data_IF_857295148861
#
_entry.id   IF_857295148861
#
_cell.length_a   1.000
_cell.length_b   1.000
_cell.length_c   1.000
_cell.angle_alpha   90.00
_cell.angle_beta   90.00
_cell.angle_gamma   90.00
#
_symmetry.space_group_name_H-M   'P 1'
#
loop_
_entity.id
_entity.type
_entity.pdbx_description
1 polymer ?
#
# COMPACT_ATOMS: atom_id res chain seq x y z
N UNK A 1 7.60 -34.78 8.58
CA UNK A 1 6.45 -33.65 9.51
C UNK A 1 7.59 -33.11 10.68
N UNK A 2 8.31 -32.09 10.51
CA UNK A 2 9.18 -31.36 11.32
C UNK A 2 8.19 -30.88 12.08
N UNK A 3 7.64 -30.68 13.90
CA UNK A 3 7.25 -29.89 14.31
C UNK A 3 8.10 -29.73 15.11
N UNK A 4 7.88 -27.91 14.92
CA UNK A 4 8.19 -26.74 15.38
C UNK A 4 8.09 -26.70 16.81
N UNK A 5 8.80 -26.65 17.60
CA UNK A 5 8.67 -26.55 18.97
C UNK A 5 7.76 -25.00 19.02
N UNK A 6 6.45 -25.15 20.16
CA UNK A 6 5.68 -24.48 20.74
C UNK A 6 6.00 -23.26 20.63
N UNK A 7 7.29 -23.29 21.34
CA UNK A 7 8.00 -21.68 21.41
C UNK A 7 8.44 -20.88 20.27
N UNK A 8 8.86 -21.69 19.23
CA UNK A 8 8.73 -20.98 18.36
C UNK A 8 7.48 -20.49 17.30
N UNK A 9 6.37 -20.68 17.63
CA UNK A 9 5.27 -20.16 17.29
C UNK A 9 4.74 -18.92 18.27
N UNK A 10 4.73 -18.76 19.50
CA UNK A 10 5.01 -18.14 20.52
C UNK A 10 5.61 -16.79 20.10
N UNK A 11 6.93 -17.34 20.10
CA UNK A 11 7.87 -16.01 19.72
C UNK A 11 7.55 -15.66 18.61
N UNK A 12 6.95 -16.10 17.10
CA UNK A 12 6.67 -15.59 16.23
C UNK A 12 5.23 -14.68 15.69
N UNK A 13 4.60 -15.47 17.62
CA UNK A 13 2.71 -14.48 16.99
C UNK A 13 3.34 -13.35 17.87
N UNK A 14 4.13 -13.43 18.84
CA UNK A 14 4.37 -12.00 20.12
C UNK A 14 5.39 -11.39 19.14
N UNK A 15 6.15 -11.14 17.69
CA UNK A 15 6.79 -10.56 17.26
C UNK A 15 6.07 -10.27 16.26
N UNK A 16 5.14 -10.45 15.77
CA UNK A 16 3.53 -10.41 14.82
C UNK A 16 2.89 -9.10 15.46
N UNK A 17 2.67 -9.00 16.84
CA UNK A 17 2.00 -8.55 17.61
C UNK A 17 2.40 -7.37 17.82
N UNK A 18 3.58 -7.18 18.43
CA UNK A 18 4.53 -6.11 17.85
C UNK A 18 4.40 -5.15 17.53
N UNK A 19 4.78 -5.48 16.20
CA UNK A 19 4.65 -5.20 15.13
C UNK A 19 3.17 -4.74 14.31
N UNK A 20 1.87 -5.56 15.02
CA UNK A 20 0.51 -4.33 14.80
C UNK A 20 0.38 -4.01 15.42
N UNK A 21 0.83 -3.26 17.03
CA UNK A 21 0.55 -2.55 17.63
C UNK A 21 1.48 -0.95 17.01
N UNK A 22 0.33 -0.65 16.25
CA UNK A 22 0.38 0.54 15.52
C UNK A 22 0.62 1.75 16.47
N UNK A 23 1.58 2.72 16.76
CA UNK A 23 1.89 3.59 17.75
C UNK A 23 0.80 4.95 17.26
N UNK A 24 -0.68 5.03 18.22
CA UNK A 24 -1.74 5.66 17.94
C UNK A 24 -1.85 7.01 18.47
N UNK A 25 -0.23 7.45 19.01
CA UNK A 25 0.01 8.73 20.17
C UNK A 25 0.92 9.41 18.81
N UNK A 26 1.00 9.26 18.00
CA UNK A 26 1.76 10.17 16.91
C UNK A 26 0.75 10.32 15.68
N UNK A 27 1.07 11.84 15.24
CA UNK A 27 0.31 12.34 13.77
C UNK A 27 0.70 11.09 12.69
N UNK A 28 -0.21 11.37 12.05
CA UNK A 28 0.16 10.78 10.83
C UNK A 28 1.22 11.47 10.24
N UNK A 29 2.37 10.70 9.48
CA UNK A 29 3.81 11.11 9.13
C UNK A 29 3.31 11.41 7.53
N UNK A 30 2.72 11.39 7.08
CA UNK A 30 2.08 12.29 5.45
C UNK A 30 1.42 13.42 6.02
N UNK A 31 0.05 13.16 6.47
CA UNK A 31 -0.46 14.01 6.82
C UNK A 31 0.22 15.30 7.76
N UNK A 32 1.26 14.63 8.42
CA UNK A 32 2.17 16.29 9.31
C UNK A 32 3.01 16.37 8.09
N UNK A 33 3.00 16.04 7.07
CA UNK A 33 4.78 16.72 5.86
C UNK A 33 3.35 17.82 5.53
N UNK A 34 2.34 17.18 5.20
CA UNK A 34 1.17 18.17 4.35
C UNK A 34 1.57 19.56 4.91
N UNK A 35 1.01 19.48 6.10
CA UNK A 35 1.02 20.41 7.35
C UNK A 35 1.87 21.55 7.46
N UNK A 36 2.93 20.87 7.23
CA UNK A 36 4.17 21.46 7.71
C UNK A 36 4.64 22.70 5.98
N UNK A 37 4.20 21.65 4.93
CA UNK A 37 4.53 22.30 3.79
C UNK A 37 3.97 23.22 3.32
N UNK A 38 2.72 23.67 4.26
CA UNK A 38 1.77 25.25 3.98
C UNK A 38 2.54 26.23 4.77
N UNK A 39 3.61 25.82 5.28
CA UNK A 39 4.19 27.12 6.28
C UNK A 39 5.10 27.94 5.35
N UNK A 40 5.46 27.63 4.40
CA UNK A 40 6.07 29.00 3.84
C UNK A 40 5.16 29.24 2.97
N UNK A 41 4.32 28.72 2.46
CA UNK A 41 3.45 29.64 1.70
C UNK A 41 2.14 30.38 2.05
N UNK A 42 1.95 30.10 3.73
CA UNK A 42 1.60 31.17 4.33
C UNK A 42 2.15 32.44 5.31
N UNK A 43 3.60 32.30 4.93
CA UNK A 43 4.45 33.24 5.75
C UNK A 43 4.78 34.40 4.49
N UNK A 44 5.43 35.49 4.83
CA UNK A 44 6.39 36.20 3.64
C UNK A 44 7.35 35.80 3.21
N UNK A 45 7.59 36.36 1.72
CA UNK A 45 8.81 35.04 1.88
C UNK A 45 10.00 35.57 2.58
N UNK A 46 11.08 34.51 2.10
CA UNK A 46 12.52 34.74 3.10
C UNK A 46 12.37 34.87 4.20
N UNK A 47 11.40 34.25 4.86
CA UNK A 47 11.36 34.10 6.63
C UNK A 47 11.74 32.85 6.31
N UNK A 48 12.64 33.04 7.61
CA UNK A 48 13.35 31.58 8.07
C UNK A 48 12.28 30.64 9.30
N UNK A 49 12.02 29.42 9.15
CA UNK A 49 11.43 29.18 10.15
C UNK A 49 12.05 27.37 11.03
N UNK A 50 11.31 27.48 12.54
CA UNK A 50 11.90 26.05 13.17
C UNK A 50 10.87 26.20 13.59
N UNK A 51 10.35 24.30 13.16
CA UNK A 51 9.64 23.74 13.78
C UNK A 51 9.67 23.24 15.30
N UNK A 52 9.02 23.65 16.57
CA UNK A 52 8.94 23.32 18.01
C UNK A 52 8.37 21.67 18.33
N UNK A 53 7.21 21.44 17.57
CA UNK A 53 6.25 21.00 17.78
C UNK A 53 5.60 20.21 16.50
N UNK A 54 5.38 18.53 16.51
CA UNK A 54 4.52 18.79 15.60
C UNK A 54 3.41 17.35 16.42
N UNK A 55 2.03 18.08 16.68
CA UNK A 55 1.59 17.11 17.75
C UNK A 55 -0.30 16.44 16.73
N UNK A 56 -0.52 15.39 17.62
CA UNK A 56 -2.24 15.68 17.08
C UNK A 56 -2.78 16.54 17.65
N UNK A 57 -3.67 17.13 16.79
CA UNK A 57 -4.93 18.17 17.22
C UNK A 57 -5.98 17.75 17.86
N UNK A 58 -6.38 18.66 18.85
CA UNK A 58 -8.02 17.99 19.54
C UNK A 58 -9.01 18.10 18.31
N UNK A 59 -10.17 16.98 18.30
CA UNK A 59 -10.73 16.60 17.03
C UNK A 59 -10.34 16.18 15.90
N UNK A 60 -8.77 15.66 15.80
CA UNK A 60 -8.16 15.34 14.84
C UNK A 60 -7.70 16.06 13.74
N UNK A 61 -6.51 15.18 13.07
CA UNK A 61 -5.85 16.05 12.32
C UNK A 61 -4.39 16.51 12.89
N UNK A 62 -3.52 17.41 12.23
CA UNK A 62 -2.07 17.45 12.76
C UNK A 62 -2.23 18.89 13.32
N UNK A 63 -1.62 19.51 14.70
CA UNK A 63 -1.13 20.98 14.95
C UNK A 63 0.58 21.15 14.97
N UNK A 64 0.95 21.85 14.32
CA UNK A 64 2.54 22.56 14.01
C UNK A 64 2.90 23.57 14.94
N UNK A 65 3.41 23.80 15.87
CA UNK A 65 4.09 25.25 16.21
C UNK A 65 4.90 25.29 15.71
N UNK A 66 5.79 26.55 15.25
CA UNK A 66 6.59 27.27 14.70
C UNK A 66 6.91 28.53 15.00
N UNK A 67 8.50 28.75 15.48
CA UNK A 67 8.99 29.77 15.65
C UNK A 67 9.16 30.41 13.34
N UNK A 68 8.71 31.67 13.44
CA UNK A 68 9.03 32.74 12.50
C UNK A 68 10.01 33.37 12.68
N UNK A 69 11.26 33.98 11.90
CA UNK A 69 11.66 34.80 11.99
C UNK A 69 12.21 35.74 10.55
N UNK A 70 11.21 36.66 10.71
CA UNK A 70 10.84 37.40 9.48
C UNK A 70 12.38 38.38 8.67
N UNK A 71 12.62 38.78 7.85
CA UNK A 71 13.90 39.39 7.12
C UNK A 71 14.04 40.80 7.90
N UNK A 72 13.08 41.20 8.67
CA UNK A 72 13.12 42.19 9.89
C UNK A 72 13.61 41.96 10.82
N UNK A 73 14.05 40.82 11.36
CA UNK A 73 14.76 39.85 12.45
C UNK A 73 13.80 39.56 13.82
N UNK A 74 12.40 40.08 13.63
CA UNK A 74 11.46 39.82 14.23
C UNK A 74 11.23 38.36 14.42
N UNK A 75 11.32 37.44 16.20
CA UNK A 75 11.17 36.43 15.34
C UNK A 75 9.79 36.09 16.47
N UNK A 76 8.28 35.55 16.40
CA UNK A 76 6.95 35.20 16.50
C UNK A 76 6.82 33.80 16.58
N UNK A 77 6.33 33.13 17.33
CA UNK A 77 6.13 31.78 17.12
C UNK A 77 4.40 31.82 16.94
N UNK A 78 4.40 31.10 16.16
CA UNK A 78 2.70 30.63 15.56
C UNK A 78 2.26 28.84 15.25
N UNK A 79 1.04 28.92 15.45
CA UNK A 79 0.26 27.86 15.29
C UNK A 79 -0.40 27.53 13.83
N UNK A 80 -0.25 26.58 13.35
CA UNK A 80 -0.78 25.96 12.65
C UNK A 80 -1.76 24.50 12.41
N UNK A 81 -2.68 24.45 12.58
CA UNK A 81 -3.71 23.37 12.27
C UNK A 81 -4.59 23.21 11.19
N UNK A 82 -4.08 21.79 11.06
CA UNK A 82 -4.82 21.30 9.70
C UNK A 82 -5.85 19.96 10.19
N UNK A 83 -6.71 19.82 8.99
CA UNK A 83 -7.33 18.83 9.40
C UNK A 83 -7.44 18.16 7.91
N UNK A 84 -7.69 16.98 8.45
CA UNK A 84 -7.75 16.22 7.26
C UNK A 84 -8.87 14.86 7.17
N UNK A 85 -9.61 14.45 5.99
CA UNK A 85 -10.89 14.13 5.80
C UNK A 85 -10.13 12.35 5.10
N UNK A 86 -11.23 11.55 5.16
CA UNK A 86 -10.95 10.07 5.31
C UNK A 86 -11.04 9.54 4.05
N UNK A 87 -10.61 10.15 2.77
CA UNK A 87 -10.96 9.95 1.45
C UNK A 87 -9.58 9.10 1.43
N UNK A 88 -9.81 7.78 1.01
CA UNK A 88 -9.17 6.84 0.35
C UNK A 88 -8.13 6.43 -0.41
N UNK A 89 -8.34 7.93 -1.56
CA UNK A 89 -7.96 7.39 -3.03
C UNK A 89 -6.85 8.69 -3.89
N UNK A 90 -7.10 9.88 -2.95
CA UNK A 90 -6.24 11.22 -3.55
C UNK A 90 -5.76 11.15 -2.27
N UNK A 91 -4.42 11.76 -2.23
CA UNK A 91 -3.10 12.14 -0.84
C UNK A 91 -3.54 13.57 -0.93
N UNK A 92 -3.45 14.29 -1.55
CA UNK A 92 -3.38 16.40 -1.46
C UNK A 92 -4.86 16.43 -1.51
N UNK A 93 -5.92 15.66 -1.79
CA UNK A 93 -6.97 16.92 -1.51
C UNK A 93 -7.44 16.15 0.33
N UNK A 94 -7.34 15.38 1.06
CA UNK A 94 -7.15 15.16 2.17
C UNK A 94 -7.04 16.38 3.08
N UNK A 95 -6.58 17.30 2.70
CA UNK A 95 -6.70 18.26 3.75
C UNK A 95 -7.61 19.00 3.28
N UNK A 96 -8.68 19.00 4.47
CA UNK A 96 -10.27 19.61 4.31
C UNK A 96 -9.80 21.20 4.96
N UNK A 97 -9.38 21.48 5.96
CA UNK A 97 -9.24 22.77 6.31
C UNK A 97 -7.79 22.86 7.08
N UNK A 98 -7.60 24.40 6.86
CA UNK A 98 -6.43 24.71 8.15
C UNK A 98 -6.78 25.92 8.28
N UNK A 99 -5.86 26.12 10.04
CA UNK A 99 -6.08 27.36 10.43
C UNK A 99 -4.75 28.35 10.89
N UNK A 100 -4.14 29.14 10.97
CA UNK A 100 -3.24 29.46 11.28
C UNK A 100 -3.59 31.22 12.25
N UNK A 101 -3.13 30.14 13.34
CA UNK A 101 -3.08 31.15 14.78
C UNK A 101 -4.61 31.56 15.27
N UNK A 102 -5.49 30.46 14.42
CA UNK A 102 -7.18 30.42 15.30
C UNK A 102 -7.54 31.29 14.01
N UNK A 103 -7.11 31.43 13.21
CA UNK A 103 -7.94 31.80 11.76
C UNK A 103 -8.03 31.04 11.32
N UNK A 104 -9.37 30.93 10.41
CA UNK A 104 -9.11 29.61 9.34
C UNK A 104 -8.88 30.40 8.14
N UNK A 105 -8.04 29.59 6.95
CA UNK A 105 -8.06 29.86 5.64
C UNK A 105 -9.12 29.72 5.42
N UNK A 106 -9.30 30.95 4.09
CA UNK A 106 -10.66 31.12 3.51
C UNK A 106 -10.20 29.90 2.36
N UNK A 107 -11.51 29.41 1.90
CA UNK A 107 -11.74 28.17 1.39
C UNK A 107 -10.66 28.20 -0.19
N UNK A 108 -11.03 29.61 -0.97
CA UNK A 108 -10.36 29.43 -2.07
C UNK A 108 -8.43 29.91 -1.90
N UNK A 109 -7.98 30.27 -0.84
CA UNK A 109 -7.05 30.33 -0.61
C UNK A 109 -6.40 29.16 -0.30
N UNK A 110 -7.27 27.80 -0.06
CA UNK A 110 -7.03 26.52 -0.10
C UNK A 110 -6.49 26.25 -0.76
N UNK A 111 -7.79 26.26 -1.60
CA UNK A 111 -7.95 25.58 -2.83
C UNK A 111 -6.87 25.69 -3.75
N UNK A 112 -6.28 27.29 -3.59
CA UNK A 112 -5.43 27.30 -4.38
C UNK A 112 -3.84 27.05 -4.40
N UNK A 113 -3.48 26.88 -2.69
CA UNK A 113 -2.48 26.12 -2.42
C UNK A 113 -2.87 24.46 -2.78
N UNK A 114 -3.83 23.70 -2.66
CA UNK A 114 -3.69 22.40 -2.97
C UNK A 114 -3.07 22.22 -4.73
N UNK A 115 -3.79 23.26 -5.69
CA UNK A 115 -3.91 22.91 -6.71
C UNK A 115 -1.92 23.48 -7.15
N UNK A 116 -1.81 24.01 -6.87
CA UNK A 116 -0.18 25.38 -7.45
C UNK A 116 0.92 24.62 -6.68
N UNK A 117 0.62 24.32 -5.43
CA UNK A 117 2.00 24.53 -4.14
C UNK A 117 1.98 23.15 -3.48
N UNK A 118 0.97 22.19 -3.07
CA UNK A 118 1.11 21.08 -2.30
C UNK A 118 1.89 19.52 -3.57
N UNK A 119 1.58 20.09 -4.78
CA UNK A 119 2.33 19.12 -5.70
C UNK A 119 3.97 19.70 -6.45
N UNK A 120 4.29 20.68 -5.65
CA UNK A 120 5.32 21.22 -6.08
C UNK A 120 6.31 20.81 -5.71
N UNK A 121 7.57 20.30 -6.63
CA UNK A 121 8.93 20.53 -5.95
C UNK A 121 9.62 20.88 -5.05
N UNK A 122 8.79 22.23 -5.13
CA UNK A 122 9.70 23.42 -4.06
C UNK A 122 8.73 23.14 -2.75
N UNK A 123 7.70 23.01 -2.64
CA UNK A 123 7.03 22.79 -1.77
C UNK A 123 7.59 21.56 -1.20
N UNK A 124 7.89 20.90 -1.30
CA UNK A 124 8.47 19.50 -1.02
C UNK A 124 9.84 19.66 -0.07
N UNK A 125 10.94 20.58 -0.87
CA UNK A 125 12.17 21.27 -0.70
C UNK A 125 12.30 22.56 0.86
N UNK A 126 11.16 22.89 0.70
CA UNK A 126 10.71 23.91 1.58
C UNK A 126 9.78 23.39 3.13
N UNK A 127 10.05 22.13 2.98
CA UNK A 127 9.36 21.18 4.22
C UNK A 127 10.50 22.05 5.48
N UNK A 128 10.11 22.45 6.26
CA UNK A 128 10.89 23.13 7.31
C UNK A 128 11.63 22.43 8.60
N UNK A 129 10.89 21.02 8.49
CA UNK A 129 11.44 19.95 9.25
C UNK A 129 11.12 18.65 8.41
N UNK A 130 11.49 18.49 7.83
CA UNK A 130 11.76 17.02 6.44
C UNK A 130 12.57 15.83 7.29
N UNK A 131 11.59 15.62 8.14
CA UNK A 131 11.66 14.65 8.95
C UNK A 131 12.40 14.21 9.42
N UNK A 132 12.73 14.31 11.20
CA UNK A 132 13.57 13.72 11.74
C UNK A 132 14.69 15.18 12.56
N UNK A 133 14.23 15.65 13.25
CA UNK A 133 14.19 15.90 14.58
C UNK A 133 13.95 14.94 15.70
N UNK A 134 13.85 13.73 15.16
CA UNK A 134 14.06 12.42 16.35
C UNK A 134 15.62 12.53 16.16
N UNK A 135 15.81 12.86 17.60
CA UNK A 135 17.55 13.00 17.84
C UNK A 135 17.88 11.54 18.35
N UNK A 136 17.80 10.74 17.47
CA UNK A 136 18.44 9.15 16.88
C UNK A 136 17.55 8.62 15.83
N UNK A 137 17.87 9.27 14.62
CA UNK A 137 17.82 8.71 13.81
C UNK A 137 19.11 7.89 13.58
N UNK A 138 19.30 6.56 13.93
CA UNK A 138 21.00 5.41 13.21
C UNK A 138 20.93 5.91 11.85
N UNK A 139 21.90 7.07 11.45
CA UNK A 139 22.77 7.09 10.15
C UNK A 139 23.08 5.57 9.66
N UNK A 140 22.84 5.20 8.91
CA UNK A 140 22.62 3.96 8.34
C UNK A 140 23.44 4.08 7.22
N UNK A 141 24.65 3.28 6.86
CA UNK A 141 25.49 3.33 5.52
C UNK A 141 24.48 3.46 4.64
N UNK A 142 24.60 4.42 3.13
CA UNK A 142 23.90 4.28 2.14
C UNK A 142 23.89 2.71 1.27
N UNK A 143 24.71 1.89 1.68
CA UNK A 143 24.33 0.34 0.94
C UNK A 143 23.81 -0.29 2.08
N UNK A 144 23.84 -0.15 2.98
CA UNK A 144 22.92 -0.77 4.11
C UNK A 144 21.27 -0.70 3.77
N UNK A 145 20.97 0.87 4.18
CA UNK A 145 20.07 1.09 3.77
C UNK A 145 19.06 0.64 2.48
N UNK A 146 20.06 0.57 1.23
CA UNK A 146 19.77 0.08 -0.54
C UNK A 146 19.44 -1.40 -0.03
N UNK A 147 20.01 -2.35 0.97
CA UNK A 147 19.59 -3.39 0.33
C UNK A 147 18.62 -3.70 1.67
N UNK A 148 18.87 -2.69 2.45
CA UNK A 148 17.45 -3.40 3.73
C UNK A 148 16.36 -2.72 2.74
N UNK A 149 16.01 -1.65 1.78
CA UNK A 149 15.00 -1.31 0.75
C UNK A 149 14.76 -2.43 -0.17
N UNK A 150 15.83 -3.13 -0.65
CA UNK A 150 15.77 -4.55 -1.42
C UNK A 150 14.67 -5.39 -1.16
N UNK A 151 15.28 -5.88 0.52
CA UNK A 151 14.91 -7.20 1.55
C UNK A 151 13.13 -6.74 1.64
N UNK A 152 13.23 -5.27 1.78
CA UNK A 152 11.26 -5.00 2.32
C UNK A 152 10.54 -4.64 1.20
N UNK A 153 11.28 -4.32 -0.23
CA UNK A 153 10.54 -4.48 -1.01
C UNK A 153 10.36 -6.17 -1.81
N UNK A 154 11.42 -6.97 -1.15
CA UNK A 154 10.86 -8.57 -1.74
C UNK A 154 9.74 -9.03 -0.71
N UNK A 155 9.42 -8.69 0.33
CA UNK A 155 8.80 -9.27 1.04
C UNK A 155 7.40 -9.61 0.75
N UNK A 156 7.07 -8.88 0.09
CA UNK A 156 5.80 -9.01 -0.86
C UNK A 156 5.17 -10.43 -1.88
N UNK A 157 6.49 -10.36 -2.51
CA UNK A 157 6.66 -11.07 -3.60
C UNK A 157 7.28 -12.44 -2.55
N UNK A 158 7.90 -12.51 -1.56
CA UNK A 158 8.02 -13.85 -0.89
C UNK A 158 7.33 -14.54 0.00
N UNK A 159 6.03 -13.23 0.37
CA UNK A 159 4.77 -13.49 0.98
C UNK A 159 3.93 -14.58 0.12
N UNK A 160 3.98 -14.47 -1.13
CA UNK A 160 2.98 -14.98 -1.95
C UNK A 160 3.97 -16.02 -2.54
N UNK A 161 4.90 -16.43 -2.62
CA UNK A 161 6.01 -17.81 -2.78
C UNK A 161 5.67 -18.33 -1.82
N UNK A 162 6.19 -18.18 -0.54
CA UNK A 162 5.92 -18.78 0.69
C UNK A 162 4.57 -19.54 0.88
N UNK A 163 3.65 -19.08 0.61
CA UNK A 163 2.26 -19.79 0.45
C UNK A 163 2.09 -20.85 -0.68
N UNK A 164 2.37 -20.46 -2.07
CA UNK A 164 2.49 -20.65 -3.02
C UNK A 164 3.33 -22.54 -3.13
N UNK A 165 4.43 -22.21 -2.44
CA UNK A 165 5.41 -23.56 -2.49
C UNK A 165 4.50 -24.71 -1.61
N UNK A 166 4.41 -24.66 -0.53
CA UNK A 166 3.36 -25.59 0.45
C UNK A 166 2.13 -26.19 -0.54
N UNK A 167 1.39 -25.07 -1.15
CA UNK A 167 0.46 -25.66 -2.06
C UNK A 167 0.70 -26.65 -3.14
N UNK A 168 1.86 -26.23 -4.03
CA UNK A 168 2.24 -26.63 -5.10
C UNK A 168 2.76 -28.01 -4.74
N UNK A 169 4.17 -28.38 -3.19
CA UNK A 169 3.79 -29.64 -2.75
C UNK A 169 2.62 -30.34 -2.58
N UNK A 170 1.36 -29.86 -1.91
CA UNK A 170 0.53 -30.28 -1.53
C UNK A 170 -0.25 -30.83 -2.94
N UNK A 171 -0.43 -30.47 -3.96
CA UNK A 171 -0.82 -31.05 -5.18
C UNK A 171 -0.01 -31.89 -6.12
N UNK A 172 1.19 -31.72 -5.84
CA UNK A 172 2.42 -32.45 -5.98
C UNK A 172 2.34 -33.99 -6.00
N UNK A 173 2.04 -33.70 -3.98
CA UNK A 173 2.17 -34.97 -3.24
C UNK A 173 0.46 -35.93 -3.32
N UNK A 174 -0.51 -35.46 -4.05
CA UNK A 174 -1.73 -35.69 -4.43
C UNK A 174 -1.85 -36.76 -5.66
N UNK A 175 -1.01 -35.84 -6.43
CA UNK A 175 -1.06 -36.34 -8.28
C UNK A 175 0.60 -37.00 -8.79
N UNK A 176 1.47 -36.87 -8.05
CA UNK A 176 2.18 -37.86 -8.42
C UNK A 176 2.93 -37.31 -9.81
N UNK A 177 2.21 -36.14 -10.42
CA UNK A 177 2.83 -35.62 -11.47
C UNK A 177 3.70 -34.17 -11.44
N UNK A 178 4.22 -33.58 -11.71
CA UNK A 178 3.97 -32.27 -11.92
C UNK A 178 2.90 -31.23 -12.99
N UNK A 179 3.03 -30.09 -12.51
CA UNK A 179 1.62 -28.63 -13.48
C UNK A 179 2.13 -28.14 -13.06
N UNK A 180 2.60 -27.38 -14.63
CA UNK A 180 3.42 -25.93 -14.58
C UNK A 180 2.09 -25.42 -14.59
N UNK A 181 0.87 -25.46 -15.15
CA UNK A 181 -0.22 -24.56 -15.29
C UNK A 181 -0.77 -23.76 -13.52
N UNK A 182 0.12 -24.60 -12.52
CA UNK A 182 -0.44 -23.46 -11.42
C UNK A 182 -0.40 -22.62 -10.89
N UNK A 183 0.54 -22.01 -11.38
CA UNK A 183 1.18 -20.46 -10.95
C UNK A 183 -0.44 -19.66 -11.78
N UNK A 184 -0.79 -20.12 -13.13
CA UNK A 184 -2.06 -19.55 -13.56
C UNK A 184 -2.87 -19.49 -12.66
N UNK A 185 -3.66 -20.12 -12.29
CA UNK A 185 -4.68 -20.59 -11.44
C UNK A 185 -4.57 -19.56 -10.24
N UNK A 186 -3.23 -19.76 -9.47
CA UNK A 186 -2.83 -18.58 -8.35
C UNK A 186 -3.22 -17.75 -9.35
N UNK A 187 -2.17 -16.96 -10.15
CA UNK A 187 -2.81 -15.34 -10.74
C UNK A 187 -3.87 -15.30 -11.02
N UNK A 188 -4.81 -16.42 -11.85
CA UNK A 188 -6.64 -15.81 -11.86
C UNK A 188 -7.32 -15.76 -10.63
N UNK A 189 -6.98 -16.30 -9.64
CA UNK A 189 -7.57 -16.17 -8.65
C UNK A 189 -7.66 -14.63 -8.25
N UNK A 190 -5.95 -14.68 -8.16
CA UNK A 190 -5.86 -13.02 -7.30
C UNK A 190 -5.85 -12.20 -8.36
N UNK A 191 -6.06 -12.22 -9.38
CA UNK A 191 -6.45 -10.92 -10.26
C UNK A 191 -8.28 -10.80 -10.10
N UNK A 192 -9.30 -12.32 -10.35
CA UNK A 192 -10.84 -12.34 -9.47
C UNK A 192 -10.89 -11.58 -8.52
N UNK A 193 -9.83 -12.00 -7.33
CA UNK A 193 -9.61 -10.73 -5.97
C UNK A 193 -9.65 -9.79 -6.11
N UNK A 194 -8.86 -9.18 -6.88
CA UNK A 194 -8.83 -7.37 -6.97
C UNK A 194 -10.03 -7.17 -7.84
N UNK A 195 -10.94 -7.54 -8.38
CA UNK A 195 -12.38 -7.05 -9.25
C UNK A 195 -13.16 -7.17 -7.58
N UNK A 196 -12.94 -7.66 -6.69
CA UNK A 196 -13.66 -7.69 -5.66
C UNK A 196 -13.96 -6.77 -5.12
N UNK A 197 -12.69 -5.39 -4.79
CA UNK A 197 -12.40 -4.17 -4.49
C UNK A 197 -13.58 -3.63 -4.84
N UNK A 198 -13.64 -3.28 -6.06
CA UNK A 198 -14.40 -2.16 -6.28
C UNK A 198 -16.22 -2.51 -6.60
N UNK A 199 -15.81 -4.15 -6.63
CA UNK A 199 -17.39 -4.31 -6.31
C UNK A 199 -17.96 -4.24 -5.22
N UNK A 200 -17.29 -4.19 -3.88
CA UNK A 200 -17.65 -3.92 -2.48
C UNK A 200 -17.76 -2.81 -2.39
N UNK A 201 -16.89 -1.45 -3.41
CA UNK A 201 -17.51 -0.21 -3.00
C UNK A 201 -17.97 0.63 -2.34
N UNK A 202 -19.77 0.02 -2.14
CA UNK A 202 -20.35 0.55 -0.63
C UNK A 202 -20.22 -0.13 0.45
N UNK A 203 -19.26 -0.90 0.81
CA UNK A 203 -18.87 -1.15 2.00
C UNK A 203 -17.93 -0.77 2.90
N UNK A 204 -17.96 -0.01 4.06
CA UNK A 204 -17.12 1.09 4.55
C UNK A 204 -16.30 0.10 5.36
N UNK A 205 -16.69 -0.98 5.71
CA UNK A 205 -15.92 -2.13 6.21
C UNK A 205 -14.84 -2.55 6.25
N UNK A 206 -13.38 -2.77 6.14
CA UNK A 206 -12.47 -3.44 5.40
C UNK A 206 -12.37 -4.65 5.30
N UNK A 207 -13.06 -5.66 6.48
CA UNK A 207 -13.10 -7.05 6.47
C UNK A 207 -14.49 -7.71 5.35
N UNK A 208 -15.13 -6.81 5.47
CA UNK A 208 -16.49 -6.90 4.21
C UNK A 208 -15.81 -7.20 3.06
N UNK A 209 -15.07 -6.23 2.45
CA UNK A 209 -14.50 -6.13 1.21
C UNK A 209 -13.71 -7.12 0.91
N UNK A 210 -12.82 -7.52 2.09
CA UNK A 210 -11.87 -8.72 1.98
C UNK A 210 -12.85 -9.87 1.71
N UNK A 211 -13.98 -10.13 2.47
CA UNK A 211 -14.64 -11.59 2.31
C UNK A 211 -14.79 -11.46 0.65
N UNK A 212 -15.71 -10.54 0.27
CA UNK A 212 -15.92 -10.33 -1.29
C UNK A 212 -14.68 -10.70 -1.91
N UNK A 213 -13.93 -10.16 -2.04
CA UNK A 213 -12.16 -10.44 -2.77
C UNK A 213 -12.30 -11.63 -2.66
N UNK A 214 -12.11 -12.23 -1.50
CA UNK A 214 -11.89 -13.88 -1.57
C UNK A 214 -12.66 -14.93 -1.81
N UNK A 215 -14.00 -14.52 -1.31
CA UNK A 215 -15.12 -15.19 -2.22
C UNK A 215 -14.75 -15.62 -4.08
N UNK A 216 -14.37 -14.33 -4.33
CA UNK A 216 -14.18 -14.22 -6.08
C UNK A 216 -13.22 -14.85 -6.19
N UNK A 217 -12.19 -14.51 -5.48
CA UNK A 217 -10.62 -15.45 -6.31
C UNK A 217 -10.83 -17.00 -5.58
N UNK A 218 -11.65 -17.20 -4.85
CA UNK A 218 -11.93 -18.74 -4.63
C UNK A 218 -12.93 -19.55 -5.70
N UNK A 219 -13.36 -18.65 -5.69
CA UNK A 219 -15.02 -19.24 -7.12
C UNK A 219 -14.26 -19.11 -8.39
N UNK A 220 -13.54 -18.02 -9.06
CA UNK A 220 -13.02 -17.80 -10.28
C UNK A 220 -11.67 -19.10 -10.08
N UNK A 221 -10.37 -19.63 -9.20
CA UNK A 221 -9.61 -20.11 -9.30
C UNK A 221 -10.25 -21.86 -9.38
N UNK A 222 -11.14 -22.04 -8.38
CA UNK A 222 -11.86 -23.53 -8.15
C UNK A 222 -12.84 -23.85 -9.47
N UNK A 223 -13.57 -22.11 -10.31
CA UNK A 223 -14.37 -23.12 -11.58
C UNK A 223 -13.24 -23.65 -12.41
N UNK A 224 -12.57 -23.00 -12.81
CA UNK A 224 -11.34 -23.03 -13.85
C UNK A 224 -10.48 -24.44 -13.07
N UNK A 225 -10.16 -24.48 -12.12
CA UNK A 225 -9.62 -25.78 -11.69
C UNK A 225 -10.36 -26.68 -12.08
N UNK A 226 -11.72 -26.68 -11.76
CA UNK A 226 -12.52 -27.89 -12.13
C UNK A 226 -12.99 -28.19 -13.77
N UNK A 227 -12.68 -27.62 -14.43
CA UNK A 227 -13.17 -27.17 -15.74
C UNK A 227 -11.74 -28.08 -16.57
N UNK A 228 -10.51 -27.49 -16.07
CA UNK A 228 -9.15 -28.47 -16.08
C UNK A 228 -9.10 -29.37 -15.31
N UNK A 229 -9.40 -29.74 -14.36
CA UNK A 229 -9.68 -31.35 -14.01
C UNK A 229 -10.64 -32.28 -14.85
N UNK A 230 -11.66 -31.77 -15.31
CA UNK A 230 -12.59 -32.53 -16.09
C UNK A 230 -12.14 -33.20 -17.60
N UNK A 231 -11.48 -32.04 -17.71
CA UNK A 231 -11.46 -31.54 -19.44
C UNK A 231 -10.24 -32.19 -19.87
N UNK A 232 -9.29 -31.81 -19.00
CA UNK A 232 -7.54 -31.85 -19.35
C UNK A 232 -6.79 -33.06 -18.58
N UNK A 233 -6.83 -33.17 -17.27
CA UNK A 233 -6.64 -33.60 -16.02
C UNK A 233 -7.12 -35.27 -15.93
N UNK A 234 -8.59 -35.46 -16.24
CA UNK A 234 -9.22 -36.37 -15.84
C UNK A 234 -8.78 -37.57 -17.42
N UNK A 235 -9.06 -37.12 -18.36
CA UNK A 235 -8.62 -37.87 -19.65
C UNK A 235 -6.82 -38.61 -19.56
N UNK A 236 -6.44 -37.59 -19.24
CA UNK A 236 -5.10 -37.76 -19.07
C UNK A 236 -4.85 -38.50 -17.63
N UNK A 237 -5.12 -38.92 -17.06
CA UNK A 237 -4.71 -40.03 -15.93
C UNK A 237 -4.29 -41.30 -16.63
N UNK A 238 -4.33 -41.62 -16.83
CA UNK A 238 -3.20 -42.87 -17.86
C UNK A 238 -2.04 -42.62 -18.55
N UNK A 239 -2.13 -41.27 -19.07
CA UNK A 239 -1.01 -40.78 -20.26
C UNK A 239 0.61 -40.88 -19.27
N UNK A 240 1.57 -41.10 -20.36
CA UNK A 240 2.79 -40.60 -19.56
C UNK A 240 3.07 -39.49 -18.94
N UNK A 241 3.76 -39.19 -18.24
CA UNK A 241 4.47 -38.04 -17.25
C UNK A 241 4.80 -36.75 -18.38
N UNK A 242 5.22 -36.87 -19.32
CA UNK A 242 5.78 -35.93 -20.46
C UNK A 242 4.68 -35.45 -21.39
N UNK A 243 3.46 -36.35 -21.44
CA UNK A 243 2.33 -35.94 -22.06
C UNK A 243 1.37 -35.15 -21.32
N UNK A 244 1.38 -35.36 -20.26
CA UNK A 244 0.83 -34.65 -18.89
C UNK A 244 1.20 -33.06 -18.76
N UNK A 245 3.30 -33.17 -18.79
CA UNK A 245 3.80 -32.37 -18.92
C UNK A 245 3.59 -30.92 -20.11
N UNK A 246 3.48 -31.32 -20.75
CA UNK A 246 3.02 -30.86 -23.05
C UNK A 246 1.64 -29.82 -22.16
N UNK A 247 0.46 -30.97 -21.53
CA UNK A 247 -0.57 -30.42 -21.48
C UNK A 247 -0.79 -29.68 -20.64
N UNK A 248 0.20 -29.26 -19.42
CA UNK A 248 -0.06 -28.62 -18.35
C UNK A 248 0.78 -27.04 -18.98
N UNK A 249 1.85 -27.40 -20.01
CA UNK A 249 2.59 -25.84 -20.64
C UNK A 249 1.11 -25.20 -21.47
N UNK A 250 0.82 -26.33 -22.00
CA UNK A 250 -0.69 -25.90 -23.16
C UNK A 250 -1.63 -25.08 -22.15
N UNK A 251 -1.94 -25.33 -21.00
CA UNK A 251 -3.34 -24.85 -20.24
C UNK A 251 -2.88 -23.63 -19.77
N UNK A 252 -0.89 -23.38 -19.43
CA UNK A 252 -0.22 -22.14 -18.52
C UNK A 252 -0.73 -21.16 -19.92
N UNK A 253 -0.45 -21.35 -20.95
CA UNK A 253 -0.60 -20.78 -22.06
C UNK A 253 -1.89 -20.01 -22.53
N UNK A 254 -2.73 -21.16 -22.34
CA UNK A 254 -3.98 -20.85 -22.73
C UNK A 254 -4.61 -20.15 -21.65
N UNK A 255 -4.43 -19.79 -20.10
CA UNK A 255 -4.92 -19.24 -19.03
C UNK A 255 -4.25 -17.92 -19.28
N UNK A 256 -3.05 -17.35 -19.78
CA UNK A 256 -2.29 -16.40 -19.79
C UNK A 256 -3.29 -15.45 -20.90
N UNK A 257 -3.50 -16.21 -21.92
CA UNK A 257 -3.88 -15.67 -23.20
C UNK A 257 -5.64 -14.95 -22.67
N UNK A 258 -6.15 -16.23 -21.62
CA UNK A 258 -7.69 -16.05 -21.57
C UNK A 258 -7.72 -14.87 -20.39
N UNK A 259 -6.48 -14.74 -19.83
CA UNK A 259 -6.80 -13.40 -18.62
C UNK A 259 -5.88 -12.16 -18.97
N UNK A 260 -4.94 -12.10 -20.37
CA UNK A 260 -5.04 -10.80 -21.33
C UNK A 260 -6.37 -10.93 -21.99
N UNK A 261 -7.13 -11.29 -22.63
CA UNK A 261 -8.28 -11.19 -23.22
C UNK A 261 -9.23 -10.53 -22.29
N UNK A 262 -9.53 -11.68 -21.14
CA UNK A 262 -10.47 -10.81 -20.05
C UNK A 262 -10.05 -9.43 -19.96
N UNK A 263 -9.28 -8.92 -19.49
CA UNK A 263 -8.55 -7.66 -19.25
C UNK A 263 -8.96 -6.64 -20.02
N UNK A 264 -9.48 -6.81 -21.20
CA UNK A 264 -9.47 -5.87 -22.59
C UNK A 264 -7.88 -5.37 -22.71
N UNK A 265 -8.63 -4.62 -24.03
CA UNK A 265 -7.70 -3.10 -24.47
C UNK A 265 -8.35 -1.75 -23.50
N UNK A 266 -7.38 -1.14 -23.47
CA UNK A 266 -7.75 -0.17 -22.24
C UNK A 266 -8.34 1.05 -23.68
N UNK A 267 -10.05 0.58 -23.57
CA UNK A 267 -10.49 1.49 -25.25
C UNK A 267 -11.17 2.54 -23.89
N UNK A 268 -10.66 3.62 -24.00
CA UNK A 268 -10.56 4.86 -24.05
C UNK A 268 -9.63 6.04 -22.52
N UNK A 269 -8.59 6.86 -23.62
CA UNK A 269 -8.03 7.78 -23.09
C UNK A 269 -6.86 8.48 -23.93
N UNK A 270 -7.04 8.06 -25.38
CA UNK A 270 -5.73 8.81 -26.03
C UNK A 270 -6.21 9.11 -27.32
N UNK A 271 -6.95 9.49 -27.45
CA UNK A 271 -7.52 10.48 -28.92
C UNK A 271 -8.46 11.53 -28.96
N UNK A 272 -8.22 12.86 -28.13
CA UNK A 272 -8.14 14.10 -28.19
C UNK A 272 -7.33 14.78 -27.05
#
# INVERSE_FOLDING_TARGET
MARWPDEFRIVVAALVLTVLGGCSGLPDAHEARICRMLIPAINPPESSFQVQSTTKAPGGGVEVRYAVRTASGHQRTRTLLCRFGTVLFDTNDRLVAAWSDGKELSEVRLAILKLFWLGSQESAAADPAPYLQLGYVPQISQPLAFVLQHVVSALPLIGIYAVLAPAYALVYGLIGRINLAFGEFAALGGYAALLGVPLAGALTFWPDVLAVSLALGLFAAGTHGYVASRFIFEPLHRASGQQVLIATVGLAMALQEYMRLSKGSPLGGWTR
#
